data_IF_673535423417
#
_entry.id   IF_673535423417
#
_cell.length_a   1.000
_cell.length_b   1.000
_cell.length_c   1.000
_cell.angle_alpha   90.00
_cell.angle_beta   90.00
_cell.angle_gamma   90.00
#
_symmetry.space_group_name_H-M   'P 1'
#
loop_
_entity.id
_entity.type
_entity.pdbx_description
1 polymer ?
#
# COMPACT_ATOMS: atom_id res chain seq x y z
N UNK A 1 25.85 5.52 -8.02
CA UNK A 1 25.13 3.64 -8.20
C UNK A 1 23.31 4.29 -8.04
N UNK A 2 22.55 3.99 -8.98
CA UNK A 2 20.92 4.81 -9.19
C UNK A 2 20.92 4.01 -7.46
N UNK A 3 19.61 4.48 -6.87
CA UNK A 3 18.75 4.60 -5.70
C UNK A 3 17.50 3.10 -7.10
N UNK A 4 17.66 2.70 -6.85
CA UNK A 4 16.10 1.73 -7.51
C UNK A 4 15.11 2.66 -6.90
N UNK A 5 15.25 2.84 -6.05
CA UNK A 5 13.30 3.68 -5.97
C UNK A 5 13.61 4.77 -6.68
N UNK A 6 12.10 4.75 -7.74
CA UNK A 6 12.11 5.58 -8.93
C UNK A 6 11.04 5.07 -9.12
N UNK A 7 10.66 6.17 -10.22
CA UNK A 7 9.19 6.03 -11.47
C UNK A 7 9.96 4.74 -12.63
N UNK A 8 9.36 3.94 -13.03
CA UNK A 8 9.89 2.70 -14.23
C UNK A 8 8.41 2.47 -14.58
N UNK A 9 8.38 1.72 -15.66
CA UNK A 9 7.28 1.09 -16.55
C UNK A 9 7.99 -0.32 -17.08
N UNK A 10 6.65 -0.95 -16.98
CA UNK A 10 7.10 -2.27 -17.86
C UNK A 10 7.27 -1.66 -19.38
N UNK A 11 8.29 -2.47 -19.59
CA UNK A 11 8.56 -2.17 -21.20
C UNK A 11 8.99 -3.64 -22.60
N UNK A 12 8.85 -4.61 -21.56
CA UNK A 12 8.85 -5.79 -22.54
C UNK A 12 8.18 -6.87 -21.73
N UNK A 13 7.12 -7.99 -21.98
CA UNK A 13 7.10 -9.12 -21.42
C UNK A 13 7.03 -10.09 -22.20
N UNK A 14 7.76 -11.73 -21.49
CA UNK A 14 7.90 -12.26 -21.75
C UNK A 14 7.19 -13.74 -21.31
N UNK A 15 6.23 -14.92 -21.95
CA UNK A 15 6.23 -15.73 -21.38
C UNK A 15 7.25 -16.86 -21.97
N UNK A 16 7.26 -18.04 -21.29
CA UNK A 16 8.62 -19.06 -21.11
C UNK A 16 9.90 -18.66 -21.48
N UNK A 17 10.16 -17.45 -20.94
CA UNK A 17 11.56 -16.87 -21.26
C UNK A 17 12.60 -17.77 -21.24
N UNK A 18 13.99 -17.27 -22.06
CA UNK A 18 15.19 -18.06 -21.90
C UNK A 18 15.63 -17.39 -21.09
N UNK A 19 16.47 -18.13 -20.02
CA UNK A 19 17.61 -17.53 -19.43
C UNK A 19 18.66 -17.31 -19.98
N UNK A 20 19.60 -15.80 -19.79
CA UNK A 20 20.63 -15.93 -20.24
C UNK A 20 21.59 -15.44 -18.58
N UNK A 21 22.60 -16.35 -18.28
CA UNK A 21 23.21 -16.15 -17.05
C UNK A 21 23.74 -15.25 -17.31
N UNK A 22 23.96 -13.88 -16.74
CA UNK A 22 24.91 -12.69 -16.04
C UNK A 22 27.01 -13.32 -16.31
N UNK A 23 27.81 -12.26 -16.72
CA UNK A 23 28.89 -13.42 -17.11
C UNK A 23 29.59 -13.50 -15.27
N UNK A 24 29.30 -13.10 -14.12
CA UNK A 24 29.12 -12.91 -13.01
C UNK A 24 28.96 -14.09 -12.17
N UNK A 25 27.84 -14.29 -12.66
CA UNK A 25 26.86 -15.28 -12.34
C UNK A 25 27.61 -16.74 -12.99
N UNK A 26 27.78 -17.04 -14.17
CA UNK A 26 28.46 -17.44 -14.81
C UNK A 26 29.69 -17.88 -14.14
N UNK A 27 30.78 -16.79 -13.65
CA UNK A 27 32.18 -16.83 -13.42
C UNK A 27 32.26 -17.42 -11.95
N UNK A 28 31.01 -17.18 -11.20
CA UNK A 28 30.96 -17.91 -9.40
C UNK A 28 30.57 -19.27 -10.15
N UNK A 29 29.83 -19.77 -10.36
CA UNK A 29 29.11 -21.24 -10.94
C UNK A 29 30.52 -21.92 -11.54
N UNK A 30 31.23 -21.41 -12.27
CA UNK A 30 32.57 -22.12 -12.71
C UNK A 30 33.49 -22.05 -11.51
N UNK A 31 33.91 -20.85 -10.82
CA UNK A 31 34.98 -21.28 -10.05
C UNK A 31 34.48 -21.92 -8.70
N UNK A 32 32.63 -22.55 -9.02
CA UNK A 32 32.63 -23.54 -7.82
C UNK A 32 32.34 -25.40 -8.89
N UNK A 33 32.73 -25.01 -9.53
CA UNK A 33 33.12 -26.39 -10.36
C UNK A 33 31.84 -26.77 -11.07
N UNK A 34 31.07 -25.86 -10.83
CA UNK A 34 29.21 -25.93 -11.64
C UNK A 34 29.36 -25.49 -13.05
N UNK A 35 29.89 -25.20 -13.85
CA UNK A 35 29.35 -24.35 -14.91
C UNK A 35 27.97 -24.34 -15.84
N UNK A 36 27.31 -23.05 -15.81
CA UNK A 36 26.26 -22.48 -16.17
C UNK A 36 26.89 -22.58 -17.94
N UNK A 37 25.64 -23.21 -18.20
CA UNK A 37 25.32 -23.31 -20.04
C UNK A 37 25.08 -21.77 -20.43
N UNK A 38 25.42 -21.66 -21.49
CA UNK A 38 25.12 -20.09 -22.31
C UNK A 38 23.88 -19.62 -22.09
N UNK A 39 22.78 -20.70 -22.36
CA UNK A 39 21.71 -20.23 -22.25
C UNK A 39 20.89 -21.43 -21.43
N UNK A 40 19.50 -21.15 -20.66
CA UNK A 40 18.59 -21.91 -19.80
C UNK A 40 17.40 -21.86 -20.86
N UNK A 41 16.87 -22.73 -21.57
CA UNK A 41 15.97 -23.01 -22.09
C UNK A 41 14.29 -22.87 -20.84
N UNK A 42 13.44 -22.56 -21.89
CA UNK A 42 11.89 -22.51 -20.50
C UNK A 42 11.90 -24.00 -20.04
N UNK A 43 11.56 -24.42 -19.23
CA UNK A 43 10.93 -25.36 -18.22
C UNK A 43 11.09 -25.25 -16.66
N UNK A 44 11.39 -26.37 -15.81
CA UNK A 44 11.88 -26.36 -14.48
C UNK A 44 12.97 -25.92 -14.24
N UNK A 45 13.82 -25.99 -15.21
CA UNK A 45 15.31 -25.74 -14.25
C UNK A 45 15.21 -23.83 -14.26
N UNK A 46 14.50 -23.12 -15.29
CA UNK A 46 14.53 -22.35 -15.59
C UNK A 46 14.29 -21.00 -14.14
N UNK A 47 15.72 -19.86 -13.70
CA UNK A 47 15.85 -19.09 -12.81
C UNK A 47 14.19 -18.26 -12.84
N UNK A 48 14.02 -17.98 -14.02
CA UNK A 48 12.96 -16.83 -14.31
C UNK A 48 11.69 -17.24 -14.05
N UNK A 49 11.86 -18.81 -14.20
CA UNK A 49 10.36 -19.16 -14.15
C UNK A 49 9.66 -19.54 -15.54
N UNK A 50 8.16 -19.27 -14.93
CA UNK A 50 7.27 -19.32 -16.41
C UNK A 50 7.28 -17.71 -16.83
N UNK A 51 7.25 -16.90 -16.59
CA UNK A 51 6.99 -15.40 -16.72
C UNK A 51 7.84 -14.80 -16.45
N UNK A 52 8.63 -13.51 -17.56
CA UNK A 52 9.36 -12.55 -16.79
C UNK A 52 8.86 -10.99 -17.72
N UNK A 53 8.88 -10.32 -16.86
CA UNK A 53 8.63 -8.58 -17.27
C UNK A 53 9.83 -7.60 -16.88
N UNK A 54 10.25 -6.89 -17.81
CA UNK A 54 11.35 -5.75 -17.60
C UNK A 54 11.06 -4.52 -17.79
N UNK A 55 11.42 -4.14 -16.41
CA UNK A 55 11.22 -2.38 -15.79
C UNK A 55 12.10 -1.87 -17.14
N UNK A 56 11.92 -0.50 -17.37
CA UNK A 56 12.30 0.30 -17.82
C UNK A 56 13.76 1.26 -17.04
N UNK A 57 14.82 0.35 -16.62
CA UNK A 57 15.63 0.92 -15.30
C UNK A 57 17.12 1.39 -16.38
N UNK A 58 17.64 2.45 -16.61
CA UNK A 58 18.98 2.27 -17.34
C UNK A 58 20.04 2.18 -16.85
N UNK A 59 20.57 1.36 -18.09
CA UNK A 59 21.77 0.33 -17.37
C UNK A 59 21.15 -1.53 -17.51
N UNK A 60 20.12 -1.63 -17.30
CA UNK A 60 19.26 -2.85 -17.82
C UNK A 60 19.67 -3.97 -18.01
N UNK A 61 19.24 -4.71 -16.70
CA UNK A 61 18.88 -5.93 -16.15
C UNK A 61 17.53 -6.14 -15.49
N UNK A 62 16.82 -5.19 -15.05
CA UNK A 62 15.57 -5.57 -14.06
C UNK A 62 14.64 -6.18 -14.51
N UNK A 63 14.90 -7.51 -13.70
CA UNK A 63 12.95 -7.93 -14.37
C UNK A 63 12.26 -8.14 -13.10
N UNK A 64 10.75 -7.91 -13.20
CA UNK A 64 9.78 -8.68 -12.35
C UNK A 64 9.59 -10.27 -12.83
N UNK A 65 9.77 -11.61 -12.35
CA UNK A 65 9.56 -12.54 -12.94
C UNK A 65 9.38 -13.92 -11.43
N UNK A 66 9.07 -15.47 -12.16
CA UNK A 66 8.96 -16.15 -11.38
C UNK A 66 10.38 -17.04 -10.86
N UNK A 67 10.01 -17.51 -10.29
CA UNK A 67 11.12 -19.19 -9.85
C UNK A 67 11.09 -20.12 -10.35
N UNK A 68 12.25 -20.67 -10.35
CA UNK A 68 12.12 -22.29 -9.64
C UNK A 68 12.36 -22.82 -8.66
N UNK A 69 12.87 -21.58 -7.64
CA UNK A 69 13.39 -21.96 -6.34
C UNK A 69 12.25 -20.89 -5.41
N UNK A 70 11.34 -21.10 -5.28
CA UNK A 70 10.01 -20.28 -4.44
C UNK A 70 10.61 -20.19 -3.06
N UNK A 71 11.32 -20.67 -2.29
CA UNK A 71 11.91 -20.90 -0.62
C UNK A 71 12.99 -19.63 -1.44
N UNK A 72 13.45 -18.99 -1.93
CA UNK A 72 13.87 -17.80 -2.67
C UNK A 72 13.66 -16.69 -2.51
N UNK A 73 11.73 -16.25 -2.62
CA UNK A 73 11.07 -15.23 -2.45
C UNK A 73 11.32 -14.55 -1.05
N UNK A 74 11.24 -13.16 -1.16
CA UNK A 74 11.44 -12.79 0.04
C UNK A 74 12.93 -12.55 0.78
N UNK A 75 13.81 -13.31 -0.02
CA UNK A 75 15.29 -12.83 0.62
C UNK A 75 16.14 -12.27 -0.27
N UNK A 76 17.08 -11.03 0.42
CA UNK A 76 18.00 -10.50 -0.48
C UNK A 76 19.17 -11.30 -1.14
N UNK A 77 18.81 -12.49 -1.90
CA UNK A 77 19.29 -13.66 -2.49
C UNK A 77 19.27 -12.67 -3.98
N UNK A 78 19.34 -11.98 -4.40
CA UNK A 78 18.67 -11.43 -6.10
C UNK A 78 20.49 -10.46 -6.56
N UNK A 79 20.77 -10.35 -7.49
CA UNK A 79 21.73 -9.21 -8.26
C UNK A 79 21.13 -8.14 -8.74
N UNK A 80 19.42 -7.94 -8.53
CA UNK A 80 18.84 -6.98 -8.49
C UNK A 80 17.07 -7.25 -8.89
N UNK A 81 16.68 -8.55 -9.38
CA UNK A 81 15.98 -8.88 -9.98
C UNK A 81 14.98 -9.36 -9.23
N UNK A 82 13.34 -8.93 -9.32
CA UNK A 82 12.36 -9.04 -8.71
C UNK A 82 11.34 -10.65 -8.84
N UNK A 83 11.51 -11.52 -7.54
CA UNK A 83 11.19 -12.74 -8.07
C UNK A 83 9.71 -12.66 -7.37
N UNK A 84 9.26 -13.22 -7.78
CA UNK A 84 7.72 -13.37 -7.50
C UNK A 84 7.58 -15.47 -7.18
N UNK A 85 6.10 -15.68 -6.29
CA UNK A 85 6.26 -17.01 -6.43
C UNK A 85 5.68 -17.35 -8.00
N UNK A 86 5.76 -19.05 -8.11
CA UNK A 86 5.20 -19.09 -9.94
C UNK A 86 3.63 -18.59 -10.19
N UNK A 87 3.01 -19.04 -8.80
CA UNK A 87 1.58 -18.65 -8.65
C UNK A 87 1.57 -17.32 -9.16
N UNK A 88 1.72 -16.31 -8.19
CA UNK A 88 1.51 -15.07 -8.24
C UNK A 88 2.24 -14.53 -9.24
N UNK A 89 3.21 -14.66 -10.04
CA UNK A 89 3.30 -14.21 -11.32
C UNK A 89 2.66 -14.44 -12.62
N UNK A 90 1.84 -16.09 -12.40
CA UNK A 90 1.28 -16.70 -13.52
C UNK A 90 -0.32 -15.79 -13.37
N UNK A 91 -0.51 -15.52 -12.18
CA UNK A 91 -1.76 -14.35 -12.05
C UNK A 91 -1.35 -12.87 -12.14
N UNK A 92 -0.36 -12.52 -12.45
CA UNK A 92 -0.61 -10.86 -12.71
C UNK A 92 -0.13 -10.67 -14.03
N UNK A 93 1.25 -11.89 -14.23
CA UNK A 93 1.69 -11.07 -16.21
C UNK A 93 0.08 -10.94 -16.95
N UNK A 94 -0.51 -11.93 -17.10
CA UNK A 94 -1.77 -11.29 -17.96
C UNK A 94 -2.53 -10.24 -17.86
N UNK A 95 -2.45 -9.66 -16.39
CA UNK A 95 -3.36 -8.61 -15.88
C UNK A 95 -2.17 -7.11 -16.12
N UNK A 96 -0.95 -7.10 -16.43
CA UNK A 96 -0.59 -6.17 -16.73
C UNK A 96 0.41 -6.02 -18.34
N UNK A 97 -0.47 -4.76 -19.11
CA UNK A 97 0.56 -4.51 -19.97
C UNK A 97 1.51 -4.02 -20.13
N UNK A 98 2.05 -4.00 -21.54
CA UNK A 98 3.43 -2.84 -21.41
C UNK A 98 2.78 -1.80 -21.54
N UNK A 99 3.94 -1.01 -20.92
CA UNK A 99 3.98 0.44 -20.69
C UNK A 99 2.81 0.85 -19.25
N UNK A 100 3.08 -0.34 -18.34
CA UNK A 100 2.41 0.05 -16.93
C UNK A 100 3.51 0.57 -16.04
N UNK A 101 2.92 2.09 -15.68
CA UNK A 101 4.02 2.88 -14.65
C UNK A 101 3.91 1.84 -13.37
N UNK A 102 5.69 1.79 -12.97
CA UNK A 102 6.31 0.94 -11.32
C UNK A 102 6.73 1.78 -10.42
N UNK A 103 6.68 1.77 -9.52
CA UNK A 103 7.09 2.65 -8.67
C UNK A 103 8.02 1.60 -7.40
N UNK A 104 8.79 1.82 -7.57
CA UNK A 104 9.86 1.05 -7.19
C UNK A 104 9.93 2.05 -5.23
N UNK A 105 9.44 1.18 -4.46
CA UNK A 105 9.59 2.53 -3.04
C UNK A 105 10.39 2.01 -2.05
N UNK A 106 10.87 2.04 -1.06
CA UNK A 106 11.58 1.12 0.10
C UNK A 106 10.71 1.73 1.66
N UNK A 107 9.68 1.57 1.95
CA UNK A 107 8.91 2.42 3.24
C UNK A 107 8.69 1.35 3.76
N UNK A 108 9.30 1.18 4.92
CA UNK A 108 9.91 0.00 6.03
C UNK A 108 8.17 0.50 7.15
N UNK A 109 8.11 1.75 6.74
CA UNK A 109 6.78 2.12 7.76
C UNK A 109 5.68 2.63 7.14
N UNK A 110 4.73 1.87 7.45
CA UNK A 110 3.13 2.67 6.75
C UNK A 110 2.45 3.03 7.68
N UNK A 111 1.45 3.67 7.57
CA UNK A 111 0.33 4.38 8.62
C UNK A 111 -0.55 4.65 7.82
N UNK A 112 -1.80 3.74 8.12
CA UNK A 112 -3.42 3.43 7.38
C UNK A 112 -4.52 4.41 8.97
N UNK A 113 -4.84 5.07 8.11
CA UNK A 113 -5.90 5.76 8.80
C UNK A 113 -7.29 4.97 7.98
N UNK A 114 -8.22 4.53 9.07
CA UNK A 114 -9.26 3.64 8.91
C UNK A 114 -10.32 4.18 10.26
N UNK A 115 -11.86 3.82 9.87
CA UNK A 115 -12.47 4.81 10.15
C UNK A 115 -12.32 5.23 11.64
N UNK A 116 -11.46 6.25 11.74
CA UNK A 116 -10.78 7.70 12.89
C UNK A 116 -10.02 6.57 13.56
N UNK A 117 -9.74 5.57 13.05
CA UNK A 117 -8.32 4.90 13.97
C UNK A 117 -7.10 5.23 13.15
N UNK A 118 -5.90 4.96 13.54
CA UNK A 118 -4.68 5.20 13.23
C UNK A 118 -3.66 3.78 13.44
N UNK A 119 -3.46 3.61 11.89
CA UNK A 119 -3.00 1.91 12.31
C UNK A 119 -1.66 2.38 11.82
N UNK A 120 -0.65 1.38 12.46
CA UNK A 120 0.91 1.63 11.82
C UNK A 120 1.56 0.02 11.71
N UNK A 121 2.08 -0.05 10.35
CA UNK A 121 2.73 -1.13 10.49
C UNK A 121 4.43 -1.31 10.08
N UNK A 122 4.81 -1.67 10.66
CA UNK A 122 6.56 -1.68 10.78
C UNK A 122 7.20 -2.73 9.90
N UNK A 123 8.18 -2.52 9.31
CA UNK A 123 9.18 -3.83 8.55
C UNK A 123 10.46 -3.05 8.97
N UNK A 124 11.49 -4.05 9.19
CA UNK A 124 12.69 -3.74 9.51
C UNK A 124 13.21 -3.19 8.20
N UNK A 125 13.82 -2.38 8.27
CA UNK A 125 14.45 -1.29 7.57
C UNK A 125 15.34 -2.25 6.10
N UNK A 126 15.93 -1.81 5.21
CA UNK A 126 16.96 -2.44 4.38
C UNK A 126 17.80 -1.32 4.21
N UNK A 127 18.97 -1.54 4.12
CA UNK A 127 19.90 -1.22 3.30
C UNK A 127 20.15 -0.80 1.74
N UNK A 128 21.08 0.03 1.08
CA UNK A 128 21.04 -0.37 -0.10
C UNK A 128 21.66 -1.34 -0.79
N UNK A 129 22.34 -2.62 -0.14
CA UNK A 129 22.67 -3.55 -0.39
C UNK A 129 21.31 -4.51 -0.28
N UNK A 130 20.12 -4.50 -0.04
CA UNK A 130 18.95 -4.92 0.79
C UNK A 130 19.25 -5.71 1.50
N UNK A 131 19.98 -5.45 2.84
CA UNK A 131 20.37 -6.00 3.78
C UNK A 131 19.17 -5.70 4.98
N UNK A 132 18.63 -6.09 5.83
CA UNK A 132 17.66 -5.94 6.91
C UNK A 132 19.10 -5.00 7.83
N UNK A 133 18.55 -4.20 8.22
CA UNK A 133 19.22 -3.76 9.71
C UNK A 133 18.05 -3.45 10.73
N UNK A 134 18.83 -3.09 11.84
CA UNK A 134 17.96 -2.35 12.58
C UNK A 134 17.27 -1.15 13.00
N UNK A 135 16.20 -0.65 13.34
CA UNK A 135 15.80 0.32 12.95
C UNK A 135 16.37 1.68 13.95
N UNK A 136 16.52 2.82 13.44
CA UNK A 136 17.48 3.80 14.21
C UNK A 136 16.09 4.86 14.76
N UNK A 137 15.96 4.91 15.89
CA UNK A 137 14.55 5.24 16.64
C UNK A 137 14.59 6.89 16.12
N UNK A 138 15.56 7.97 15.98
CA UNK A 138 14.67 9.00 16.30
C UNK A 138 14.84 9.34 14.25
N UNK A 139 15.01 8.50 13.51
CA UNK A 139 15.00 8.79 12.24
C UNK A 139 13.62 8.37 11.88
N UNK A 140 12.88 7.41 12.72
CA UNK A 140 11.60 6.51 12.72
C UNK A 140 10.44 7.42 13.45
N UNK A 141 10.82 8.43 14.41
CA UNK A 141 9.94 9.26 15.04
C UNK A 141 10.25 10.39 14.12
N UNK A 142 10.92 10.91 13.11
CA UNK A 142 10.86 12.05 12.59
C UNK A 142 9.90 11.57 11.26
N UNK A 143 9.94 9.91 11.01
CA UNK A 143 8.80 9.73 9.84
C UNK A 143 7.52 9.65 10.22
N UNK A 144 7.38 9.36 11.68
CA UNK A 144 5.95 9.28 11.76
C UNK A 144 5.36 10.74 12.07
N UNK A 145 6.39 11.76 12.50
CA UNK A 145 5.88 12.81 13.03
C UNK A 145 5.10 13.68 11.37
N UNK A 146 6.69 13.40 10.27
CA UNK A 146 5.64 13.26 8.89
C UNK A 146 4.91 12.78 8.34
N UNK A 147 4.10 11.68 8.25
CA UNK A 147 3.13 10.74 8.08
C UNK A 147 2.12 11.27 8.91
N UNK A 148 2.22 11.39 9.98
CA UNK A 148 1.30 12.18 11.32
C UNK A 148 0.92 13.47 10.87
N UNK A 149 1.76 13.84 10.11
CA UNK A 149 1.83 15.46 9.90
C UNK A 149 1.04 16.19 11.22
N UNK A 150 0.36 17.78 10.92
CA UNK A 150 -0.54 18.13 11.94
C UNK A 150 -1.39 17.81 12.33
N UNK A 151 -1.56 16.59 11.90
CA UNK A 151 -3.06 15.39 12.36
C UNK A 151 -3.26 16.03 13.75
N UNK A 152 -4.83 16.28 13.38
CA UNK A 152 -5.92 15.88 14.64
C UNK A 152 -5.78 14.97 15.08
N UNK A 153 -4.95 13.53 15.84
CA UNK A 153 -4.64 12.98 15.73
C UNK A 153 -3.97 12.53 17.44
N UNK A 154 -5.08 11.73 18.24
CA UNK A 154 -4.19 11.25 19.64
C UNK A 154 -3.25 10.28 19.70
N UNK A 155 -2.17 9.74 19.54
CA UNK A 155 -1.42 8.56 19.00
C UNK A 155 -0.90 8.32 20.65
N UNK A 156 -0.87 6.73 20.92
CA UNK A 156 -0.50 5.98 21.81
C UNK A 156 1.05 6.02 21.76
N UNK A 157 1.84 6.83 22.19
CA UNK A 157 2.86 6.30 21.44
C UNK A 157 4.18 5.76 22.11
N UNK A 158 3.59 4.81 22.98
CA UNK A 158 3.99 4.09 23.84
C UNK A 158 3.98 2.83 22.73
N UNK A 159 2.89 2.58 22.27
CA UNK A 159 1.96 1.20 21.53
C UNK A 159 3.12 1.57 20.07
N UNK A 160 3.32 2.44 19.63
CA UNK A 160 4.19 3.27 18.44
C UNK A 160 5.12 3.05 18.45
N UNK A 161 6.27 3.29 19.53
CA UNK A 161 7.36 2.66 20.20
C UNK A 161 7.54 1.11 20.56
N UNK A 162 6.86 0.57 20.88
CA UNK A 162 7.06 -1.22 20.82
C UNK A 162 6.80 -1.54 19.12
N UNK A 163 6.21 -0.96 18.85
CA UNK A 163 5.92 -1.77 17.31
C UNK A 163 6.94 -1.45 16.66
N UNK A 164 7.48 -0.10 17.01
CA UNK A 164 8.95 0.38 16.00
C UNK A 164 9.91 -1.09 16.32
N UNK A 165 10.32 -0.95 17.55
CA UNK A 165 10.76 -1.98 17.96
C UNK A 165 10.74 -3.23 17.56
N UNK A 166 9.72 -3.69 17.92
CA UNK A 166 9.35 -5.25 17.61
C UNK A 166 9.58 -5.43 15.32
N UNK A 167 9.37 -4.14 14.53
CA UNK A 167 9.20 -4.22 13.49
C UNK A 167 9.02 -5.58 12.35
N UNK A 168 7.70 -6.13 13.32
CA UNK A 168 7.45 -7.46 12.78
C UNK A 168 6.15 -7.42 11.27
N UNK A 169 6.15 -6.48 11.19
CA UNK A 169 5.37 -6.15 9.44
C UNK A 169 4.13 -6.65 10.06
N UNK A 170 3.17 -6.37 11.66
CA UNK A 170 2.02 -6.61 11.63
C UNK A 170 1.72 -5.14 11.96
N UNK A 171 0.19 -4.82 11.60
CA UNK A 171 -0.35 -3.46 12.11
C UNK A 171 -1.21 -3.38 13.16
N UNK A 172 -0.80 -2.60 13.54
CA UNK A 172 -1.09 -2.16 15.21
C UNK A 172 -1.86 -0.72 15.13
N UNK A 173 -3.35 -1.12 15.85
CA UNK A 173 -3.63 0.56 16.01
C UNK A 173 -2.99 1.36 17.14
N UNK A 174 -2.40 2.68 16.79
CA UNK A 174 -1.39 3.16 17.71
C UNK A 174 -2.49 4.39 18.20
N UNK A 175 -3.63 4.82 17.30
CA UNK A 175 -4.34 6.38 17.85
C UNK A 175 -5.95 6.33 17.60
N UNK A 176 -6.27 7.30 17.71
CA UNK A 176 -8.05 7.90 17.28
C UNK A 176 -7.62 9.41 16.28
N UNK A 177 -8.10 9.25 15.71
CA UNK A 177 -8.17 10.80 14.68
C UNK A 177 -9.49 11.65 15.73
N UNK A 178 -8.97 12.56 15.72
CA UNK A 178 -9.92 13.82 16.46
C UNK A 178 -10.90 13.86 15.23
N UNK A 179 -12.45 14.12 15.74
CA UNK A 179 -13.45 14.62 14.73
C UNK A 179 -13.05 16.02 15.01
N UNK A 180 -13.22 17.08 13.64
CA UNK A 180 -13.04 18.33 14.00
C UNK A 180 -14.97 18.75 14.69
N UNK A 181 -14.60 19.36 15.78
CA UNK A 181 -15.84 19.60 16.15
C UNK A 181 -16.49 20.52 15.58
N UNK A 182 -17.36 19.76 15.51
CA UNK A 182 -18.94 20.25 14.60
C UNK A 182 -19.49 21.97 15.50
N UNK A 183 -19.00 22.76 14.64
CA UNK A 183 -19.85 24.14 15.74
C UNK A 183 -21.12 23.80 15.88
N UNK A 184 -21.61 24.06 17.71
CA UNK A 184 -22.79 24.10 17.21
C UNK A 184 -23.52 25.43 17.25
N UNK A 185 -22.87 26.23 16.91
CA UNK A 185 -23.35 27.63 16.92
C UNK A 185 -23.24 28.18 15.35
N UNK A 186 -23.22 27.27 14.05
CA UNK A 186 -23.81 27.58 12.53
C UNK A 186 -24.93 27.36 12.22
N UNK A 187 -25.52 26.83 13.50
CA UNK A 187 -27.54 26.46 13.33
C UNK A 187 -27.76 27.65 13.89
N UNK A 188 -27.33 29.30 13.98
CA UNK A 188 -27.98 30.27 14.05
C UNK A 188 -28.84 30.79 12.58
N UNK A 189 -29.52 31.02 12.17
CA UNK A 189 -29.77 31.67 10.93
C UNK A 189 -31.19 31.23 10.56
N UNK A 190 -32.02 31.39 11.07
CA UNK A 190 -33.05 32.10 10.30
C UNK A 190 -34.36 32.40 11.27
N UNK A 191 -35.00 33.54 12.10
CA UNK A 191 -35.26 33.76 13.17
C UNK A 191 -36.50 34.69 12.33
N UNK A 192 -37.44 34.84 11.78
CA UNK A 192 -38.37 36.02 10.90
C UNK A 192 -38.45 37.22 11.59
N UNK A 193 -37.83 38.47 11.01
CA UNK A 193 -38.21 39.61 11.48
C UNK A 193 -39.52 40.28 11.25
N UNK A 194 -40.26 41.01 12.65
CA UNK A 194 -41.25 41.28 12.81
C UNK A 194 -41.39 42.88 12.34
N UNK A 195 -42.35 43.19 12.20
CA UNK A 195 -43.99 43.53 12.32
C UNK A 195 -44.57 44.51 11.37
N UNK A 196 -45.88 44.59 11.36
CA UNK A 196 -46.46 45.22 12.50
C UNK A 196 -48.43 45.02 12.68
N UNK A 197 -48.93 45.55 14.13
CA UNK A 197 -49.92 44.97 14.62
C UNK A 197 -51.18 45.29 13.86
N UNK A 198 -52.34 44.35 15.04
CA UNK A 198 -53.65 45.19 14.75
C UNK A 198 -54.81 44.01 15.45
N UNK A 199 -55.04 43.76 16.37
CA UNK A 199 -56.81 44.17 16.85
C UNK A 199 -57.42 42.36 16.84
N UNK A 200 -58.12 41.95 17.95
CA UNK A 200 -58.84 41.37 18.32
C UNK A 200 -59.19 40.33 18.13
N UNK A 201 -59.77 39.50 19.60
CA UNK A 201 -60.28 38.52 19.82
C UNK A 201 -61.80 38.38 19.79
N UNK A 202 -62.55 37.71 20.66
CA UNK A 202 -62.80 35.95 20.45
C UNK A 202 -63.74 35.15 19.70
N UNK A 203 -63.93 34.63 19.44
CA UNK A 203 -65.18 33.17 19.79
C UNK A 203 -65.41 31.76 19.28
N UNK A 204 -65.16 30.87 20.43
CA UNK A 204 -65.67 30.19 20.39
C UNK A 204 -66.57 28.93 19.33
N UNK A 205 -66.35 27.58 18.56
CA UNK A 205 -67.56 26.69 18.63
C UNK A 205 -66.50 25.55 18.48
N UNK A 206 -66.47 24.36 19.27
CA UNK A 206 -67.60 23.34 19.67
C UNK A 206 -68.35 22.39 18.35
N UNK A 207 -67.77 20.89 18.29
CA UNK A 207 -68.43 20.24 17.70
C UNK A 207 -67.64 19.65 16.00
N UNK A 208 -67.52 18.45 15.58
CA UNK A 208 -68.08 17.43 15.98
C UNK A 208 -67.47 16.13 14.82
N UNK A 209 -67.33 15.06 15.34
CA UNK A 209 -66.80 13.82 14.86
C UNK A 209 -67.87 12.81 14.69
N UNK A 210 -68.08 12.14 13.82
CA UNK A 210 -67.40 10.88 12.51
C UNK A 210 -68.68 10.64 11.05
N UNK A 211 -68.61 9.61 10.50
CA UNK A 211 -67.71 8.22 10.66
C UNK A 211 -67.19 8.12 9.09
N UNK A 212 -66.59 6.89 8.89
CA UNK A 212 -65.74 6.64 8.02
C UNK A 212 -66.92 5.94 6.54
N UNK A 213 -65.60 5.78 5.37
CA UNK A 213 -66.61 4.54 4.39
C UNK A 213 -65.98 3.92 3.85
N UNK A 214 -65.66 2.80 3.84
CA UNK A 214 -64.80 1.78 2.89
C UNK A 214 -65.01 1.49 1.93
N UNK A 215 -64.29 0.68 0.68
CA UNK A 215 -64.42 0.24 -0.43
C UNK A 215 -64.08 1.13 -1.55
N UNK A 216 -63.64 0.10 -2.86
CA UNK A 216 -62.82 -0.84 -3.18
C UNK A 216 -62.58 -0.30 -4.32
N UNK A 217 -61.45 -1.10 -5.03
CA UNK A 217 -61.44 -2.04 -5.98
C UNK A 217 -59.72 -2.07 -6.31
#
# INVERSE_FOLDING_TARGET
MADPAGATKIVSKRANPIWYPPDSVRKEHADRGEPLPRAVPAGPDNPLGNYAMRLGIPGGAYLLHGTNNPLAVGMAVTHGCIRMYPEDIEALYPKVPVGTPVRLINEPVKVARLDGQVWLEVHPPVDAEGQTVTPHLPTFEARLDTVLGESEAVVNWEIAQAALLAANGLPVMVGLELLPESDPLQNGGDAPSAAPESSAAPESSVATAPPASSSGD
#
